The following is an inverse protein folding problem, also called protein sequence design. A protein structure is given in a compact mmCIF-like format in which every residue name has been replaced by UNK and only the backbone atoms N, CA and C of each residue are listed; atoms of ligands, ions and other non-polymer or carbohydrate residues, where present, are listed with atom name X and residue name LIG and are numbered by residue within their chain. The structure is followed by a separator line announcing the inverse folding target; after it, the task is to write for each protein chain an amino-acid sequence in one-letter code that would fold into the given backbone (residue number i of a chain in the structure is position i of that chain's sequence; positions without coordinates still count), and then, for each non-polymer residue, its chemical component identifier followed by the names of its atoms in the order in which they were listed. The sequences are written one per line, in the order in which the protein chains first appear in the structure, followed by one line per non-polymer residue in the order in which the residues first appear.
data_IF_944291385985
#
_entry.id   IF_944291385985
#
_cell.length_a   1.000
_cell.length_b   1.000
_cell.length_c   1.000
_cell.angle_alpha   90.00
_cell.angle_beta   90.00
_cell.angle_gamma   90.00
#
_symmetry.space_group_name_H-M   'P 1'
#
loop_
_entity.id
_entity.type
_entity.pdbx_description
1 polymer ?
#
# COMPACT_ATOMS: atom_id res chain seq x y z
N UNK A 1 -0.18 0.33 -28.61
CA UNK A 1 -0.62 -0.71 -27.80
C UNK A 1 0.26 -1.80 -27.75
N UNK A 2 0.81 -2.69 -29.02
CA UNK A 2 1.54 -4.02 -28.93
C UNK A 2 2.97 -3.56 -28.39
N UNK A 3 3.68 -2.31 -28.67
CA UNK A 3 5.00 -1.93 -27.75
C UNK A 3 5.31 -1.71 -26.45
N UNK A 4 4.12 -1.25 -25.65
CA UNK A 4 4.32 -1.15 -24.39
C UNK A 4 3.07 -1.19 -23.78
N UNK A 5 2.23 -2.36 -23.91
CA UNK A 5 1.12 -2.99 -23.10
C UNK A 5 1.92 -3.75 -21.77
N UNK A 6 2.67 -4.33 -21.55
CA UNK A 6 3.84 -4.78 -20.70
C UNK A 6 3.88 -3.51 -19.48
N UNK A 7 4.67 -2.24 -19.72
CA UNK A 7 5.04 -1.22 -19.01
C UNK A 7 3.31 -0.67 -18.25
N UNK A 8 2.22 -0.64 -19.77
CA UNK A 8 1.52 -0.14 -19.19
C UNK A 8 0.74 -0.80 -18.11
N UNK A 9 0.73 -2.58 -18.37
CA UNK A 9 0.18 -2.96 -17.45
C UNK A 9 0.63 -2.84 -15.67
N UNK A 10 1.92 -2.65 -15.74
CA UNK A 10 2.88 -2.50 -14.77
C UNK A 10 2.29 -1.28 -14.00
N UNK A 11 2.60 0.06 -14.73
CA UNK A 11 2.17 1.21 -14.23
C UNK A 11 0.46 1.01 -14.03
N UNK A 12 -0.65 0.42 -14.63
CA UNK A 12 -1.88 0.69 -14.35
C UNK A 12 -2.07 0.06 -13.14
N UNK A 13 -1.27 -1.13 -12.29
CA UNK A 13 -1.28 -1.92 -11.65
C UNK A 13 -0.94 -1.26 -10.32
N UNK A 14 0.80 -0.84 -10.54
CA UNK A 14 1.26 0.02 -9.83
C UNK A 14 0.48 1.36 -9.03
N UNK A 15 -0.25 1.88 -9.21
CA UNK A 15 -1.01 3.54 -9.16
C UNK A 15 -2.50 2.71 -8.60
N UNK A 16 -3.01 1.70 -8.30
CA UNK A 16 -3.93 1.12 -8.21
C UNK A 16 -5.40 2.11 -9.28
N UNK A 17 -4.80 2.01 -10.29
CA UNK A 17 -5.88 2.48 -11.00
C UNK A 17 -7.02 1.56 -11.30
N UNK A 18 -8.19 1.80 -11.73
CA UNK A 18 -9.45 1.23 -11.35
C UNK A 18 -9.21 0.14 -12.81
N UNK A 19 -9.70 -1.32 -11.90
CA UNK A 19 -9.45 -2.09 -13.09
C UNK A 19 -10.96 -2.40 -13.63
N UNK A 20 -11.50 -1.24 -14.18
CA UNK A 20 -13.15 -1.21 -14.90
C UNK A 20 -12.54 -1.00 -16.69
N UNK A 21 -13.53 -1.34 -17.78
CA UNK A 21 -13.76 -0.59 -18.82
C UNK A 21 -12.03 -0.81 -19.69
N UNK A 22 -11.63 -0.03 -20.36
CA UNK A 22 -10.12 -0.03 -21.09
C UNK A 22 -9.25 -0.31 -20.25
N UNK A 23 -8.92 0.08 -18.77
CA UNK A 23 -8.43 -0.15 -18.16
C UNK A 23 -7.99 -1.89 -17.74
N UNK A 24 -8.68 -2.26 -17.97
CA UNK A 24 -9.18 -4.33 -17.55
C UNK A 24 -8.46 -4.43 -19.20
N UNK A 25 -8.62 -4.23 -19.91
CA UNK A 25 -8.77 -4.82 -21.11
C UNK A 25 -6.86 -4.18 -21.46
N UNK A 26 -6.44 -3.63 -21.28
CA UNK A 26 -5.15 -2.86 -21.44
C UNK A 26 -4.47 -4.01 -20.48
N UNK A 27 -4.97 -4.17 -18.62
CA UNK A 27 -3.76 -4.62 -17.49
C UNK A 27 -4.49 -6.06 -18.41
N UNK A 28 -5.20 -6.56 -18.85
CA UNK A 28 -5.40 -8.29 -19.57
C UNK A 28 -4.42 -8.61 -20.65
N UNK A 29 -4.36 -7.67 -21.49
CA UNK A 29 -3.45 -7.57 -22.66
C UNK A 29 -2.01 -7.66 -22.53
N UNK A 30 -1.84 -6.80 -20.82
CA UNK A 30 -0.36 -6.14 -21.00
C UNK A 30 0.20 -7.02 -20.03
N UNK A 31 -0.41 -7.90 -19.43
CA UNK A 31 -0.18 -9.02 -17.93
C UNK A 31 0.45 -10.56 -19.27
N UNK A 32 -0.52 -10.65 -20.24
CA UNK A 32 0.16 -11.27 -21.05
C UNK A 32 1.26 -10.88 -21.87
N UNK A 33 1.81 -9.78 -22.15
CA UNK A 33 2.59 -9.43 -22.98
C UNK A 33 4.16 -9.47 -21.79
N UNK A 34 3.56 -9.16 -20.81
CA UNK A 34 4.62 -9.41 -19.85
C UNK A 34 5.37 -10.60 -19.26
N UNK A 35 4.65 -11.16 -19.24
CA UNK A 35 4.86 -13.24 -19.08
C UNK A 35 5.86 -13.37 -20.08
N UNK A 36 6.05 -12.90 -21.31
CA UNK A 36 6.55 -12.61 -22.64
C UNK A 36 7.20 -11.82 -22.68
N UNK A 37 7.88 -10.96 -22.33
CA UNK A 37 8.08 -9.59 -22.58
C UNK A 37 9.82 -10.10 -23.26
N UNK A 38 10.17 -9.24 -23.98
CA UNK A 38 11.41 -8.86 -24.90
C UNK A 38 12.17 -7.99 -24.21
N UNK A 39 11.64 -7.64 -23.12
CA UNK A 39 12.31 -6.20 -22.57
C UNK A 39 13.78 -6.70 -21.42
N UNK A 40 14.92 -6.99 -21.46
CA UNK A 40 15.84 -7.75 -20.94
C UNK A 40 15.31 -6.89 -19.08
N UNK A 41 15.05 -6.00 -18.63
CA UNK A 41 14.63 -5.08 -17.99
C UNK A 41 13.67 -5.93 -17.32
N UNK A 42 12.21 -6.28 -17.74
CA UNK A 42 11.39 -7.22 -17.03
C UNK A 42 11.54 -8.32 -17.61
N UNK A 43 12.02 -8.90 -18.09
CA UNK A 43 12.64 -10.65 -17.71
C UNK A 43 13.71 -10.46 -16.68
N UNK A 44 14.50 -9.81 -16.38
CA UNK A 44 15.46 -9.95 -15.57
C UNK A 44 15.02 -9.76 -14.15
N UNK A 45 13.82 -8.78 -13.93
CA UNK A 45 12.80 -8.58 -13.26
C UNK A 45 11.78 -9.63 -12.28
N UNK A 46 11.45 -10.22 -13.50
CA UNK A 46 10.59 -11.40 -13.16
C UNK A 46 11.34 -13.27 -12.75
N UNK A 47 12.32 -12.73 -13.04
CA UNK A 47 13.61 -13.69 -12.65
C UNK A 47 14.15 -13.54 -11.13
N UNK A 48 14.06 -12.71 -11.05
CA UNK A 48 14.16 -11.86 -9.48
C UNK A 48 13.63 -12.43 -8.56
N UNK A 49 12.10 -12.04 -9.01
CA UNK A 49 11.14 -12.55 -8.30
C UNK A 49 10.41 -13.87 -8.03
N UNK A 50 11.03 -14.83 -9.46
CA UNK A 50 11.13 -16.11 -9.45
C UNK A 50 9.27 -16.36 -10.09
N UNK A 51 9.43 -15.66 -11.30
CA UNK A 51 7.83 -15.73 -12.05
C UNK A 51 8.15 -15.94 -13.32
N UNK A 52 9.58 -16.21 -13.71
CA UNK A 52 9.93 -17.06 -15.46
C UNK A 52 8.91 -18.01 -15.45
N UNK A 53 8.53 -18.22 -16.79
CA UNK A 53 7.64 -18.97 -17.42
C UNK A 53 6.57 -19.42 -16.10
N UNK A 54 6.10 -18.70 -15.14
CA UNK A 54 4.73 -18.82 -14.74
C UNK A 54 3.67 -18.00 -14.97
N UNK A 55 2.70 -17.78 -15.08
CA UNK A 55 1.32 -17.05 -15.54
C UNK A 55 1.25 -15.87 -14.49
N UNK A 56 1.68 -14.64 -15.32
CA UNK A 56 1.71 -13.38 -13.98
C UNK A 56 0.48 -12.55 -13.87
N UNK A 57 0.29 -12.12 -12.96
CA UNK A 57 -0.97 -11.82 -12.52
C UNK A 57 -1.11 -10.39 -12.07
N UNK A 58 -2.26 -9.49 -12.22
CA UNK A 58 -2.29 -8.46 -11.59
C UNK A 58 -2.04 -8.99 -9.53
N UNK A 59 -1.97 -9.38 -9.03
CA UNK A 59 -1.74 -9.59 -7.58
C UNK A 59 0.16 -9.76 -7.48
N UNK A 60 0.44 -10.50 -8.87
CA UNK A 60 2.36 -10.83 -8.47
C UNK A 60 2.75 -8.82 -8.83
N UNK A 61 1.96 -8.12 -9.71
CA UNK A 61 2.70 -6.81 -9.91
C UNK A 61 2.57 -6.07 -8.83
N UNK A 62 0.90 -6.29 -8.11
CA UNK A 62 1.36 -5.32 -7.05
C UNK A 62 2.36 -6.10 -5.59
N UNK A 63 2.28 -7.11 -5.51
CA UNK A 63 3.41 -7.26 -4.42
C UNK A 63 4.63 -7.98 -4.99
N UNK A 64 5.09 -8.27 -6.07
CA UNK A 64 6.02 -8.72 -6.10
C UNK A 64 7.21 -7.88 -7.18
N UNK A 65 6.27 -7.15 -8.02
CA UNK A 65 7.41 -6.41 -9.18
C UNK A 65 6.80 -5.04 -8.90
N UNK A 66 6.09 -4.04 -8.39
CA UNK A 66 5.43 -2.65 -8.54
C UNK A 66 6.39 -2.40 -6.93
N UNK A 67 6.44 -3.71 -5.50
CA UNK A 67 7.17 -2.87 -4.49
C UNK A 67 8.88 -2.38 -4.93
N UNK A 68 9.29 -3.22 -5.54
CA UNK A 68 10.85 -3.60 -6.25
C UNK A 68 10.97 -2.36 -7.01
N UNK A 69 10.28 -1.54 -7.95
CA UNK A 69 10.17 -0.49 -8.80
C UNK A 69 9.77 0.65 -7.85
N UNK A 70 8.98 0.76 -6.94
CA UNK A 70 8.75 1.98 -6.03
C UNK A 70 9.81 1.89 -4.82
N UNK A 71 10.21 0.79 -4.35
CA UNK A 71 11.39 0.95 -3.55
C UNK A 71 12.59 2.38 -3.40
N UNK A 72 13.17 1.94 -4.77
CA UNK A 72 13.83 2.75 -5.58
C UNK A 72 13.58 4.79 -5.05
N UNK A 73 12.51 4.93 -5.29
CA UNK A 73 11.71 6.27 -5.46
C UNK A 73 11.86 6.78 -3.76
N UNK A 74 11.30 5.76 -3.25
CA UNK A 74 11.22 5.71 -1.77
C UNK A 74 12.55 5.91 -0.65
N UNK A 75 13.67 5.00 -1.66
CA UNK A 75 14.80 4.72 -0.30
C UNK A 75 15.95 5.38 -0.93
N UNK A 76 15.97 6.09 -2.63
CA UNK A 76 17.03 6.22 -2.96
C UNK A 76 16.88 7.42 -4.36
N UNK A 77 17.05 6.70 -5.31
CA UNK A 77 16.59 7.23 -6.82
C UNK A 77 15.66 6.65 -7.47
N UNK A 78 14.54 7.29 -8.23
CA UNK A 78 13.73 5.97 -9.04
C UNK A 78 14.60 5.76 -10.25
N UNK A 79 16.12 7.15 -10.58
CA UNK A 79 16.75 6.62 -11.82
C UNK A 79 17.01 5.22 -11.88
N UNK A 80 17.54 4.29 -10.81
CA UNK A 80 17.89 2.61 -10.54
C UNK A 80 16.41 2.03 -11.67
N UNK A 81 15.47 2.31 -11.24
CA UNK A 81 14.13 1.43 -12.05
C UNK A 81 13.98 2.40 -12.99
N UNK A 82 13.98 3.06 -13.36
CA UNK A 82 13.84 3.69 -15.23
C UNK A 82 15.57 3.31 -15.77
N UNK A 83 16.51 2.83 -15.50
CA UNK A 83 17.19 2.25 -15.97
C UNK A 83 16.88 0.89 -16.25
N UNK A 84 16.44 0.33 -15.08
CA UNK A 84 16.61 -1.15 -15.27
C UNK A 84 15.26 -1.43 -16.42
N UNK A 85 14.17 -0.48 -16.47
CA UNK A 85 12.78 -0.56 -17.78
C UNK A 85 13.51 -0.12 -18.92
N UNK A 86 14.72 1.01 -19.38
CA UNK A 86 15.55 1.34 -20.64
C UNK A 86 16.42 0.02 -20.69
N UNK A 87 16.74 -0.50 -20.05
CA UNK A 87 18.02 -1.46 -20.35
C UNK A 87 18.14 -2.42 -21.39
N UNK A 88 18.74 -2.49 -22.45
CA UNK A 88 18.85 -3.27 -23.42
C UNK A 88 20.16 -4.72 -23.50
N UNK A 89 21.17 -4.12 -23.01
CA UNK A 89 21.85 -5.41 -22.18
C UNK A 89 21.39 -6.28 -20.74
N UNK A 90 21.26 -7.75 -21.18
CA UNK A 90 20.96 -8.57 -20.71
C UNK A 90 21.25 -8.51 -19.11
N UNK A 91 23.32 -8.70 -19.42
CA UNK A 91 24.10 -8.50 -18.15
C UNK A 91 24.10 -7.70 -16.87
N UNK A 92 23.78 -6.37 -17.79
CA UNK A 92 23.27 -5.14 -16.65
C UNK A 92 22.13 -5.50 -16.28
N UNK A 93 20.85 -5.59 -16.64
CA UNK A 93 19.70 -6.02 -16.25
C UNK A 93 19.46 -6.60 -15.39
N UNK A 94 20.43 -7.49 -14.96
CA UNK A 94 20.48 -8.59 -13.91
C UNK A 94 21.09 -7.90 -12.87
N UNK A 95 21.86 -7.24 -12.69
CA UNK A 95 22.59 -6.18 -11.83
C UNK A 95 21.68 -5.10 -11.99
N UNK A 96 20.86 -4.52 -12.13
CA UNK A 96 20.00 -3.46 -11.88
C UNK A 96 18.91 -4.15 -11.65
N UNK A 97 17.97 -5.19 -11.78
CA UNK A 97 17.12 -6.25 -11.02
C UNK A 97 17.64 -6.52 -9.57
N UNK A 98 18.73 -7.17 -9.66
CA UNK A 98 19.25 -7.76 -8.08
C UNK A 98 19.18 -6.40 -6.98
N UNK A 99 20.03 -5.10 -7.49
CA UNK A 99 20.24 -3.87 -7.07
C UNK A 99 18.56 -3.93 -6.43
N UNK A 100 17.61 -3.71 -7.53
CA UNK A 100 16.21 -3.08 -6.75
C UNK A 100 15.40 -4.09 -5.73
N UNK A 101 15.71 -5.48 -5.97
CA UNK A 101 15.63 -6.27 -4.80
C UNK A 101 16.25 -6.04 -3.54
N UNK A 102 17.54 -5.56 -3.76
CA UNK A 102 18.71 -5.05 -2.47
C UNK A 102 17.32 -4.23 -1.81
N UNK A 103 17.46 -3.18 -2.45
CA UNK A 103 16.66 -1.53 -2.04
C UNK A 103 15.32 -2.38 -1.22
N UNK A 104 14.49 -3.04 -1.79
CA UNK A 104 13.31 -3.35 -1.81
C UNK A 104 13.34 -4.17 -0.40
N UNK A 105 14.12 -5.19 -0.26
CA UNK A 105 14.60 -5.73 1.17
C UNK A 105 14.94 -5.34 2.39
N UNK A 106 15.76 -3.62 2.17
CA UNK A 106 16.21 -2.54 3.16
C UNK A 106 14.90 -1.87 3.52
N UNK A 107 14.35 -1.71 2.60
CA UNK A 107 12.94 -0.77 2.39
C UNK A 107 12.07 -1.26 3.79
N UNK A 108 11.39 -3.09 3.09
CA UNK A 108 11.09 -3.62 4.03
C UNK A 108 11.35 -4.13 5.58
N UNK A 109 13.21 -4.17 5.60
CA UNK A 109 13.44 -3.92 7.03
C UNK A 109 13.30 -2.80 7.77
N UNK A 110 13.65 -1.55 7.20
CA UNK A 110 13.73 -0.24 8.04
C UNK A 110 11.71 -0.12 8.26
N UNK A 111 10.92 -0.96 7.17
CA UNK A 111 9.72 -0.78 7.25
C UNK A 111 9.00 -1.42 8.63
N UNK A 112 9.54 -2.49 8.89
CA UNK A 112 9.15 -3.20 10.06
C UNK A 112 9.85 -2.95 11.50
N UNK A 113 10.82 -2.31 11.32
CA UNK A 113 11.79 -1.62 12.45
C UNK A 113 10.59 -0.18 12.90
N UNK A 114 10.62 0.13 11.96
CA UNK A 114 9.11 1.37 12.19
C UNK A 114 8.19 0.59 12.72
N UNK A 115 7.46 0.01 12.27
CA UNK A 115 6.17 -0.91 12.68
C UNK A 115 6.12 -1.16 13.97
N UNK A 116 7.29 -2.01 14.85
CA UNK A 116 7.67 -2.40 15.66
C UNK A 116 7.53 -1.30 17.08
N UNK A 117 8.64 -0.29 16.34
CA UNK A 117 8.54 0.61 17.15
C UNK A 117 7.25 1.87 17.54
N UNK A 118 6.31 1.76 16.60
CA UNK A 118 5.40 2.15 16.73
C UNK A 118 4.40 1.76 17.64
N UNK A 119 4.41 0.03 17.65
CA UNK A 119 3.76 -1.10 18.65
C UNK A 119 4.42 -0.69 19.82
N UNK A 120 5.13 -0.55 19.91
CA UNK A 120 6.45 -0.49 21.51
C UNK A 120 5.48 0.59 22.11
N UNK A 121 5.69 1.88 21.03
CA UNK A 121 4.91 3.01 22.01
C UNK A 121 3.54 2.83 22.23
N UNK A 122 3.04 2.50 21.21
CA UNK A 122 1.49 1.77 22.00
C UNK A 122 0.66 0.57 23.21
N UNK A 123 2.11 0.17 23.78
CA UNK A 123 2.44 -0.55 24.99
C UNK A 123 2.71 0.28 25.50
N UNK A 124 3.44 1.38 25.62
CA UNK A 124 3.84 1.86 26.88
C UNK A 124 3.28 3.22 26.89
N UNK A 125 2.12 3.90 26.05
CA UNK A 125 1.74 4.89 25.97
C UNK A 125 -0.43 4.16 25.59
N UNK A 126 -1.01 3.10 26.09
CA UNK A 126 -2.45 2.81 25.77
C UNK A 126 -3.07 3.75 25.59
N UNK A 127 -3.32 4.67 26.03
CA UNK A 127 -4.53 6.08 25.81
C UNK A 127 -4.49 6.31 24.46
N UNK A 128 -3.23 6.12 23.86
CA UNK A 128 -3.01 6.57 22.16
C UNK A 128 -3.75 5.28 21.01
N UNK A 129 -4.28 4.54 21.93
CA UNK A 129 -5.34 3.54 21.18
C UNK A 129 -7.16 3.83 21.47
N UNK A 130 -7.08 5.02 22.94
CA UNK A 130 -8.21 5.61 22.97
C UNK A 130 -8.59 6.86 21.82
N UNK A 131 -7.57 7.29 20.99
CA UNK A 131 -7.54 8.39 20.02
C UNK A 131 -8.13 7.66 18.69
N UNK A 132 -8.70 8.83 18.76
CA UNK A 132 -9.78 8.86 17.27
C UNK A 132 -8.87 8.58 16.29
N UNK A 133 -8.06 9.71 16.01
CA UNK A 133 -6.66 9.73 15.03
C UNK A 133 -5.63 9.74 15.47
N UNK A 134 -5.10 8.56 15.32
CA UNK A 134 -3.61 8.21 15.86
C UNK A 134 -2.34 8.82 15.41
N UNK A 135 -1.57 9.25 16.21
CA UNK A 135 -0.59 10.26 15.78
C UNK A 135 0.78 9.98 16.54
N UNK A 136 1.28 9.22 16.04
CA UNK A 136 2.69 8.61 16.40
C UNK A 136 3.64 9.27 15.66
N UNK A 137 5.00 9.57 16.71
CA UNK A 137 6.37 10.09 16.32
C UNK A 137 7.39 9.62 17.01
N UNK A 138 8.60 9.40 16.25
CA UNK A 138 10.03 8.59 16.36
C UNK A 138 10.94 9.23 16.14
N UNK A 139 12.21 8.92 16.63
CA UNK A 139 12.99 9.88 15.59
C UNK A 139 13.62 8.82 14.30
N UNK A 140 14.38 9.48 13.62
CA UNK A 140 15.23 8.94 12.52
C UNK A 140 14.24 8.11 11.70
N UNK A 141 13.02 8.11 11.86
CA UNK A 141 12.27 7.16 11.17
C UNK A 141 12.31 7.50 9.30
N UNK A 142 12.60 6.74 8.50
CA UNK A 142 12.90 6.95 7.30
C UNK A 142 11.43 7.42 6.67
N UNK A 143 11.54 8.71 6.03
CA UNK A 143 10.24 9.51 5.79
C UNK A 143 9.76 8.80 4.45
N UNK A 144 10.39 8.17 3.69
CA UNK A 144 9.87 7.25 2.37
C UNK A 144 9.07 6.08 2.76
N UNK A 145 9.13 5.67 4.16
CA UNK A 145 8.77 4.61 4.82
C UNK A 145 7.86 4.91 5.70
N UNK A 146 7.25 5.61 6.56
CA UNK A 146 6.57 5.80 6.96
C UNK A 146 4.85 6.13 6.99
N UNK A 147 4.77 6.57 5.72
CA UNK A 147 3.69 5.88 4.94
C UNK A 147 2.83 5.06 4.71
N UNK A 148 4.15 3.89 4.51
CA UNK A 148 3.52 2.33 4.38
C UNK A 148 3.21 2.46 5.78
N UNK A 149 4.23 2.00 6.89
CA UNK A 149 3.91 2.32 8.26
C UNK A 149 2.17 2.65 8.64
N UNK A 150 1.97 3.85 7.95
CA UNK A 150 0.34 4.31 8.83
C UNK A 150 -0.44 3.42 7.86
N UNK A 151 -0.45 3.09 6.34
CA UNK A 151 -1.10 2.33 5.83
C UNK A 151 -1.29 1.23 6.61
N UNK A 152 -0.53 0.30 7.36
CA UNK A 152 -0.51 -0.97 7.98
C UNK A 152 -1.15 -0.60 9.50
N UNK A 153 -1.03 0.51 10.77
CA UNK A 153 -1.20 0.60 11.23
C UNK A 153 -2.86 1.07 10.82
N UNK A 154 -3.45 1.61 10.16
CA UNK A 154 -4.69 1.43 9.61
C UNK A 154 -5.86 0.30 9.54
N UNK A 155 -5.04 -0.58 8.88
CA UNK A 155 -5.39 -2.15 8.79
C UNK A 155 -5.55 -2.39 9.80
N UNK A 156 -4.96 -2.35 10.26
CA UNK A 156 -4.57 -3.30 12.03
C UNK A 156 -5.66 -2.55 12.67
N UNK A 157 -5.50 -1.32 13.23
CA UNK A 157 -6.67 -0.43 14.13
C UNK A 157 -8.22 -0.40 13.53
N UNK A 158 -8.37 0.48 12.41
CA UNK A 158 -9.51 0.46 11.86
C UNK A 158 -10.00 2.28 11.31
N UNK A 159 -8.88 2.90 12.24
CA UNK A 159 -8.71 4.65 12.62
C UNK A 159 -7.83 4.92 11.51
N UNK A 160 -7.98 6.31 11.33
CA UNK A 160 -6.73 7.19 10.67
C UNK A 160 -5.56 7.11 11.61
N UNK A 161 -4.54 6.68 11.06
CA UNK A 161 -3.16 7.30 11.19
C UNK A 161 -2.18 8.11 10.93
N UNK A 162 -1.55 9.00 11.79
CA UNK A 162 -0.08 9.71 11.03
C UNK A 162 0.81 9.12 11.67
N UNK A 163 2.10 8.35 11.32
CA UNK A 163 2.89 8.56 11.69
C UNK A 163 4.16 10.08 11.08
N UNK A 164 4.66 10.25 12.09
CA UNK A 164 6.20 11.24 11.76
C UNK A 164 6.96 10.77 12.46
N UNK A 165 8.31 11.30 11.35
CA UNK A 165 9.45 11.39 11.77
C UNK A 165 10.09 12.64 12.48
N UNK A 166 11.06 12.73 13.58
CA UNK A 166 11.60 13.75 13.80
C UNK A 166 12.68 13.70 13.27
N UNK A 167 13.45 14.52 13.12
CA UNK A 167 14.85 14.94 12.66
C UNK A 167 15.86 15.40 13.84
N UNK A 168 16.87 15.60 13.81
CA UNK A 168 17.99 16.28 14.31
C UNK A 168 17.98 17.71 15.02
N UNK A 169 16.80 18.26 13.98
CA UNK A 169 17.20 20.18 14.65
C UNK A 169 15.41 20.00 14.91
N UNK A 170 14.70 18.76 15.24
CA UNK A 170 13.26 18.95 15.76
C UNK A 170 12.07 19.53 14.74
N UNK A 171 12.70 19.68 13.33
CA UNK A 171 11.38 19.22 12.36
C UNK A 171 11.10 18.03 11.90
N UNK A 172 9.61 18.22 11.66
CA UNK A 172 8.98 16.55 11.89
C UNK A 172 8.43 17.00 10.24
N UNK A 173 8.70 15.67 9.77
CA UNK A 173 7.68 15.45 8.42
C UNK A 173 6.85 14.04 8.78
N UNK A 174 5.51 14.30 8.46
CA UNK A 174 4.38 13.50 9.01
C UNK A 174 4.14 12.53 7.43
N UNK A 175 3.20 11.65 7.16
CA UNK A 175 2.27 11.11 6.24
C UNK A 175 1.21 9.97 7.22
N UNK A 176 0.27 10.36 6.91
CA UNK A 176 -1.03 10.12 6.93
C UNK A 176 -2.04 9.19 6.45
N UNK A 177 -2.35 8.14 7.00
CA UNK A 177 -3.48 7.55 5.81
C UNK A 177 -4.92 7.49 6.55
N UNK A 178 -5.97 7.31 6.33
CA UNK A 178 -7.08 7.00 6.55
C UNK A 178 -7.93 5.99 6.43
N UNK A 179 -9.23 6.54 7.07
CA UNK A 179 -10.33 4.93 6.60
C UNK A 179 -11.14 5.68 5.88
N UNK A 180 -12.35 4.98 5.34
CA UNK A 180 -13.68 5.14 4.48
C UNK A 180 -14.40 6.33 5.08
N UNK A 181 -15.26 7.21 5.03
CA UNK A 181 -15.78 7.97 6.08
C UNK A 181 -15.00 8.95 6.55
N UNK A 182 -13.74 9.42 6.61
CA UNK A 182 -13.04 10.20 7.30
C UNK A 182 -12.38 10.77 6.87
N UNK A 183 -12.30 12.68 6.48
CA UNK A 183 -11.42 13.05 5.51
C UNK A 183 -10.33 13.71 6.66
N UNK A 184 -9.46 12.84 6.17
CA UNK A 184 -7.88 13.46 6.86
C UNK A 184 -7.68 14.73 6.18
N UNK A 185 -7.42 15.20 5.35
CA UNK A 185 -6.97 16.62 4.69
C UNK A 185 -7.95 17.73 5.77
N UNK A 186 -9.16 17.15 5.79
CA UNK A 186 -9.67 18.86 6.95
C UNK A 186 -9.54 18.77 8.32
N UNK A 187 -9.08 17.12 8.72
CA UNK A 187 -9.14 17.23 10.09
C UNK A 187 -7.64 17.54 10.40
N UNK A 188 -6.56 17.83 9.33
CA UNK A 188 -5.26 18.54 9.69
C UNK A 188 -5.00 19.74 9.03
N UNK A 189 -6.50 20.52 8.00
CA UNK A 189 -6.27 21.30 7.55
C UNK A 189 -7.08 22.59 9.07
N UNK A 190 -7.72 22.00 9.86
CA UNK A 190 -7.91 22.21 11.30
C UNK A 190 -7.43 22.94 12.25
N UNK A 191 -5.85 22.50 11.73
CA UNK A 191 -4.89 22.19 12.45
C UNK A 191 -3.18 23.44 12.27
N UNK A 192 -3.78 24.16 10.72
CA UNK A 192 -3.25 24.36 10.27
C UNK A 192 -2.35 25.69 10.76
N UNK A 193 -2.48 26.32 12.10
CA UNK A 193 -1.77 27.28 12.69
C UNK A 193 -0.11 26.50 13.54
N UNK A 194 -0.74 25.24 13.85
CA UNK A 194 0.18 24.56 14.28
C UNK A 194 1.75 24.02 13.62
N UNK A 195 0.97 23.80 11.92
CA UNK A 195 2.15 23.45 10.98
C UNK A 195 2.88 24.31 10.29
N UNK A 196 3.64 23.68 9.67
CA UNK A 196 4.48 24.45 8.50
C UNK A 196 3.63 24.61 6.91
N UNK A 197 3.82 23.16 6.78
CA UNK A 197 2.86 22.95 6.06
C UNK A 197 1.86 21.37 5.97
N UNK A 198 1.36 21.49 5.06
CA UNK A 198 0.10 20.13 4.96
C UNK A 198 -0.13 20.07 3.60
N UNK A 199 -0.71 18.94 2.70
CA UNK A 199 -1.22 18.67 1.74
C UNK A 199 -2.02 17.07 1.38
N UNK A 200 -2.47 16.59 0.21
CA UNK A 200 -2.98 15.96 0.27
C UNK A 200 -4.64 15.31 0.24
N UNK A 201 -5.50 14.32 -0.05
CA UNK A 201 -6.76 13.98 -0.05
C UNK A 201 -7.25 13.17 1.42
N UNK A 202 -8.38 13.49 0.96
CA UNK A 202 -9.53 12.68 2.36
C UNK A 202 -8.39 11.20 2.78
N UNK A 203 -8.22 10.57 2.19
CA UNK A 203 -7.48 9.07 2.38
C UNK A 203 -6.31 9.41 2.80
N UNK A 204 -5.68 9.86 2.53
CA UNK A 204 -3.69 10.15 2.65
C UNK A 204 -3.86 11.86 2.43
N UNK A 205 -2.48 12.09 3.56
CA UNK A 205 -1.96 12.95 3.76
C UNK A 205 -1.01 13.41 4.47
N UNK A 206 0.06 14.64 3.74
CA UNK A 206 1.19 14.52 4.63
C UNK A 206 1.40 16.10 5.40
N UNK A 207 1.93 16.27 6.33
CA UNK A 207 2.38 17.44 6.56
C UNK A 207 3.67 17.48 7.62
N UNK A 208 3.98 18.83 7.77
CA UNK A 208 5.41 18.97 8.47
C UNK A 208 4.97 20.09 9.67
N UNK A 209 5.97 19.98 10.89
CA UNK A 209 5.33 20.34 12.05
C UNK A 209 6.65 20.45 13.03
N UNK A 210 6.78 21.55 14.14
CA UNK A 210 7.86 21.79 15.17
C UNK A 210 7.41 20.70 16.13
N UNK A 211 8.17 19.59 16.35
CA UNK A 211 8.54 18.79 17.50
C UNK A 211 7.73 19.39 18.46
N UNK A 212 7.84 20.36 18.94
CA UNK A 212 6.83 21.32 20.64
C UNK A 212 5.77 21.34 20.36
N UNK A 213 5.31 21.12 19.01
CA UNK A 213 4.07 21.11 18.55
C UNK A 213 3.48 20.00 18.43
N UNK A 214 3.38 18.91 18.78
CA UNK A 214 2.87 17.29 18.38
C UNK A 214 2.04 17.33 19.72
N UNK A 215 2.33 17.46 20.51
CA UNK A 215 1.11 17.14 21.84
C UNK A 215 -0.33 17.85 21.50
N UNK A 216 0.23 19.06 21.07
CA UNK A 216 -1.08 20.01 21.20
C UNK A 216 -1.59 19.66 19.29
N UNK A 217 -0.74 19.22 18.61
CA UNK A 217 -1.36 18.87 17.27
C UNK A 217 -2.53 17.20 17.74
N UNK A 218 -1.54 16.45 18.27
CA UNK A 218 -2.64 15.07 19.25
C UNK A 218 -3.50 15.40 19.34
N UNK A 219 -3.81 16.48 20.12
CA UNK A 219 -5.06 17.07 21.16
C UNK A 219 -5.77 17.53 20.02
N UNK A 220 -6.06 18.40 19.33
CA UNK A 220 -6.22 19.37 17.91
C UNK A 220 -7.03 18.16 17.45
N UNK A 221 -6.78 17.38 16.70
CA UNK A 221 -7.06 16.55 15.77
C UNK A 221 -8.07 15.58 16.24
N UNK A 222 -8.00 15.38 17.87
CA UNK A 222 -9.00 14.29 18.33
C UNK A 222 -10.57 14.89 18.80
N UNK A 223 -10.15 16.55 19.27
CA UNK A 223 -11.17 17.26 19.36
C UNK A 223 -11.43 17.40 18.62
N UNK A 224 -10.94 17.53 16.89
CA UNK A 224 -11.79 17.61 15.45
C UNK A 224 -12.53 16.55 15.02
N UNK A 225 -11.64 15.39 15.54
CA UNK A 225 -12.39 14.20 15.05
C UNK A 225 -13.66 13.77 15.75
N UNK A 226 -13.78 14.45 17.32
CA UNK A 226 -15.03 14.03 18.38
C UNK A 226 -15.71 14.46 17.90
N UNK A 227 -15.83 16.01 17.48
CA UNK A 227 -17.03 16.38 16.64
C UNK A 227 -17.96 16.46 15.47
N UNK A 228 -16.85 16.00 14.38
CA UNK A 228 -16.98 16.33 13.00
C UNK A 228 -17.30 14.50 12.87
N UNK A 229 -16.77 13.76 13.67
CA UNK A 229 -16.70 12.33 13.28
C UNK A 229 -17.04 11.70 14.58
N UNK A 230 -18.18 11.54 15.59
CA UNK A 230 -18.56 11.33 16.31
C UNK A 230 -18.35 9.73 16.39
N UNK A 231 -18.74 9.03 15.16
CA UNK A 231 -18.60 7.77 15.07
C UNK A 231 -17.91 6.97 14.10
N UNK A 232 -16.53 6.57 14.16
CA UNK A 232 -16.21 5.52 13.34
C UNK A 232 -16.54 4.72 13.05
N UNK A 233 -17.09 3.91 11.92
CA UNK A 233 -17.60 2.86 11.45
C UNK A 233 -16.83 2.17 11.19
N UNK A 234 -17.22 0.79 11.24
CA UNK A 234 -15.92 -0.08 11.26
C UNK A 234 -16.87 -0.35 9.52
N UNK A 235 -15.72 -0.77 8.75
CA UNK A 235 -15.80 -1.22 7.55
C UNK A 235 -16.79 -2.12 6.98
N UNK A 236 -17.90 -1.92 6.54
CA UNK A 236 -18.58 -3.42 6.38
C UNK A 236 -18.11 -3.99 5.40
N UNK A 237 -18.16 -5.75 5.84
CA UNK A 237 -18.07 -6.74 4.73
C UNK A 237 -18.74 -6.63 3.59
N UNK A 238 -18.26 -6.31 2.41
CA UNK A 238 -19.21 -6.80 1.50
C UNK A 238 -18.85 -7.95 0.83
N UNK A 239 -20.42 -8.77 0.71
CA UNK A 239 -20.27 -10.15 -0.23
C UNK A 239 -20.81 -10.16 -1.23
N UNK A 240 -20.67 -10.69 -1.93
CA UNK A 240 -20.81 -10.49 -3.76
C UNK A 240 -22.37 -11.54 -3.26
N UNK A 241 -21.99 -12.78 -2.97
CA UNK A 241 -22.71 -13.74 -3.24
C UNK A 241 -23.12 -14.69 -1.67
N UNK A 242 -23.96 -15.22 -1.29
CA UNK A 242 -23.93 -16.35 -0.05
C UNK A 242 -24.22 -17.70 -0.76
N UNK A 243 -23.86 -18.53 -0.54
CA UNK A 243 -23.51 -19.58 -0.93
C UNK A 243 -23.45 -20.90 -0.43
N UNK A 244 -23.76 -22.57 -0.53
CA UNK A 244 -24.27 -23.80 -0.06
C UNK A 244 -22.59 -24.01 -0.18
N UNK A 245 -22.11 -24.86 0.89
CA UNK A 245 -20.83 -25.78 -0.07
C UNK A 245 -21.19 -26.78 -0.86
N UNK A 246 -22.26 -27.47 -0.55
CA UNK A 246 -22.38 -28.10 -1.81
C UNK A 246 -22.47 -27.70 -3.03
N UNK A 247 -22.52 -26.66 -3.33
CA UNK A 247 -22.59 -25.89 -4.92
C UNK A 247 -21.13 -25.68 -5.24
N UNK A 248 -20.18 -25.56 -4.25
CA UNK A 248 -18.71 -24.83 -4.91
C UNK A 248 -17.98 -26.09 -5.57
N UNK A 249 -17.58 -26.59 -6.65
CA UNK A 249 -17.22 -27.14 -7.46
C UNK A 249 -16.18 -26.62 -8.06
N UNK A 250 -14.58 -27.35 -8.22
CA UNK A 250 -13.23 -26.84 -8.71
C UNK A 250 -13.49 -26.20 -9.88
N UNK A 251 -14.74 -26.83 -10.79
CA UNK A 251 -14.77 -26.08 -12.32
C UNK A 251 -15.44 -24.63 -11.65
N UNK A 252 -16.37 -24.37 -10.93
CA UNK A 252 -17.12 -23.09 -10.63
C UNK A 252 -15.89 -21.69 -10.18
N UNK A 253 -15.31 -22.81 -9.18
CA UNK A 253 -14.22 -21.20 -8.95
C UNK A 253 -12.96 -21.24 -10.29
N UNK A 254 -12.89 -22.37 -11.05
CA UNK A 254 -12.28 -21.67 -12.00
C UNK A 254 -12.33 -21.13 -13.06
N UNK A 255 -14.33 -20.83 -13.23
CA UNK A 255 -15.02 -20.01 -13.84
C UNK A 255 -14.65 -18.76 -13.47
N UNK A 256 -14.01 -18.50 -11.86
CA UNK A 256 -13.85 -17.18 -11.63
C UNK A 256 -12.88 -16.23 -12.03
N UNK A 257 -11.99 -17.35 -12.71
CA UNK A 257 -10.70 -16.49 -13.50
C UNK A 257 -11.14 -15.92 -14.87
N UNK A 258 -12.06 -15.84 -15.38
CA UNK A 258 -12.69 -15.06 -16.30
C UNK A 258 -13.29 -13.46 -15.77
N UNK A 259 -13.15 -12.89 -14.73
CA UNK A 259 -13.22 -12.08 -14.04
C UNK A 259 -11.83 -11.25 -13.88
N UNK A 260 -10.73 -12.27 -14.28
CA UNK A 260 -9.67 -11.36 -13.79
C UNK A 260 -9.38 -10.17 -15.38
N UNK A 261 -8.41 -9.14 -15.15
CA UNK A 261 -7.41 -8.79 -13.95
C UNK A 261 -8.18 -8.38 -12.06
N UNK A 262 -7.87 -8.88 -11.28
CA UNK A 262 -8.56 -8.35 -9.83
C UNK A 262 -7.72 -7.18 -9.54
N UNK A 263 -8.51 -6.06 -8.83
CA UNK A 263 -7.31 -4.85 -8.18
C UNK A 263 -8.59 -3.78 -7.89
N UNK A 264 -8.18 -2.85 -8.04
CA UNK A 264 -9.14 -1.61 -7.65
C UNK A 264 -10.56 -1.76 -8.72
N UNK A 265 -11.38 -1.22 -7.91
CA UNK A 265 -12.75 -1.79 -8.49
C UNK A 265 -13.84 -3.03 -9.21
N UNK A 266 -12.70 -3.88 -9.30
CA UNK A 266 -12.38 -4.95 -9.73
C UNK A 266 -12.14 -6.04 -8.67
N UNK A 267 -12.40 -6.55 -7.87
CA UNK A 267 -12.12 -6.64 -6.49
C UNK A 267 -12.50 -8.03 -6.47
N UNK A 268 -11.29 -9.32 -6.09
CA UNK A 268 -11.66 -11.01 -5.73
C UNK A 268 -13.44 -11.17 -5.45
N UNK A 269 -13.70 -12.02 -5.74
CA UNK A 269 -15.24 -12.11 -5.06
C UNK A 269 -15.34 -12.41 -4.10
N UNK A 270 -16.34 -11.69 -2.84
CA UNK A 270 -16.49 -12.70 -1.71
C UNK A 270 -17.71 -13.40 -1.22
N UNK A 271 -17.60 -14.91 -0.97
CA UNK A 271 -18.92 -15.64 -0.76
C UNK A 271 -19.30 -15.23 0.62
N UNK A 272 -20.31 -15.45 0.83
CA UNK A 272 -20.78 -15.55 2.13
C UNK A 272 -21.39 -17.28 2.74
N UNK A 273 -20.10 -18.11 3.47
CA UNK A 273 -20.72 -19.09 3.76
C UNK A 273 -21.60 -19.32 5.08
N UNK A 274 -23.21 -19.48 4.99
CA UNK A 274 -23.72 -19.39 6.79
C UNK A 274 -23.22 -20.80 7.16
N UNK A 275 -23.26 -20.57 8.46
CA UNK A 275 -23.50 -22.30 9.44
C UNK A 275 -22.36 -23.33 8.71
N UNK A 276 -21.29 -22.65 8.19
CA UNK A 276 -19.74 -23.62 8.07
C UNK A 276 -19.28 -23.53 9.44
N UNK A 277 -18.60 -24.87 9.49
CA UNK A 277 -17.39 -24.98 10.78
C UNK A 277 -16.33 -24.97 10.14
N UNK A 278 -15.55 -24.02 10.24
CA UNK A 278 -14.07 -24.18 9.51
C UNK A 278 -12.87 -25.43 10.68
N UNK A 279 -12.75 -26.13 10.37
CA UNK A 279 -11.76 -27.39 10.62
C UNK A 279 -10.23 -27.17 10.60
N UNK A 280 -9.79 -25.56 10.10
CA UNK A 280 -8.38 -25.46 10.90
C UNK A 280 -8.14 -24.97 11.92
N UNK A 281 -6.98 -26.25 12.30
CA UNK A 281 -6.40 -26.10 13.64
C UNK A 281 -5.36 -25.31 13.75
N UNK A 282 -5.58 -24.18 14.53
CA UNK A 282 -4.43 -23.33 14.69
C UNK A 282 -3.19 -24.03 15.28
N UNK A 283 -1.87 -24.45 14.30
CA UNK A 283 -0.73 -25.51 14.96
C UNK A 283 -0.05 -24.21 15.66
#
# INVERSE_FOLDING_TARGET
LDYCGDLAAVGTVADVMPLIGENRTLVRSGLHQLQNTDRPGLEALLEEVGLTGKPVTAENVSYAIAPRINAAGRMDSAVTALQLVLCEDPDRAEELARKLNEINARRQEIELQIFNAAQELLEQEPERLEDRVMLLWGRDWHPGVIGIVASRLVERTGRPVIVVTVDEHGECKGSGRSVQGFNLHDCIGSCADLLIRYGGHAMAAGLSVREENLPALRRRLNEWAARECPVLHATPLECDLSIHLDRVTVESVRRLDQLAPYGAENPTPVFLLQNARSEERRV
#
